data_IF_169373173097
#
_entry.id   IF_169373173097
#
_cell.length_a   1.000
_cell.length_b   1.000
_cell.length_c   1.000
_cell.angle_alpha   90.00
_cell.angle_beta   90.00
_cell.angle_gamma   90.00
#
_symmetry.space_group_name_H-M   'P 1'
#
loop_
_entity.id
_entity.type
_entity.pdbx_description
1 polymer ?
#
# COMPACT_ATOMS: atom_id res chain seq x y z
N UNK A 1 -24.54 13.63 2.50
CA UNK A 1 -26.06 12.69 2.06
C UNK A 1 -26.44 13.29 0.66
N UNK A 2 -26.32 14.45 0.56
CA UNK A 2 -27.82 15.12 -0.19
C UNK A 2 -26.89 14.45 -1.95
N UNK A 3 -25.49 14.40 -2.06
CA UNK A 3 -25.43 14.04 -3.69
C UNK A 3 -25.53 12.51 -3.94
N UNK A 4 -25.47 11.67 -2.76
CA UNK A 4 -25.67 10.00 -2.74
C UNK A 4 -26.03 9.44 -1.67
N UNK A 5 -27.72 9.75 -1.86
CA UNK A 5 -28.69 9.53 -0.18
C UNK A 5 -28.69 7.94 -0.35
N UNK A 6 -28.44 7.48 -1.12
CA UNK A 6 -28.83 5.35 -1.48
C UNK A 6 -27.87 5.23 -0.13
N UNK A 7 -28.17 4.04 0.10
CA UNK A 7 -27.43 3.04 0.79
C UNK A 7 -26.26 2.41 0.54
N UNK A 8 -26.07 2.44 -0.58
CA UNK A 8 -24.56 1.85 -1.46
C UNK A 8 -23.47 2.23 -0.92
N UNK A 9 -23.17 3.65 -0.74
CA UNK A 9 -22.23 4.47 0.14
C UNK A 9 -21.82 3.56 1.35
N UNK A 10 -22.76 3.49 2.37
CA UNK A 10 -23.17 2.65 3.95
C UNK A 10 -22.26 1.31 3.51
N UNK A 11 -22.67 0.72 2.82
CA UNK A 11 -22.64 -0.79 2.80
C UNK A 11 -20.73 -0.88 2.03
N UNK A 12 -20.33 0.10 1.31
CA UNK A 12 -19.07 0.09 0.59
C UNK A 12 -17.99 0.75 1.77
N UNK A 13 -18.37 1.69 2.85
CA UNK A 13 -17.98 2.35 4.05
C UNK A 13 -17.86 0.90 4.76
N UNK A 14 -18.81 0.47 5.19
CA UNK A 14 -19.35 -0.51 6.14
C UNK A 14 -17.90 -2.27 5.77
N UNK A 15 -18.03 -2.60 4.37
CA UNK A 15 -17.00 -3.44 3.60
C UNK A 15 -16.09 -3.40 3.84
N UNK A 16 -15.47 -1.92 3.69
CA UNK A 16 -14.06 -1.67 3.90
C UNK A 16 -13.32 -1.37 5.38
N UNK A 17 -14.55 -1.18 6.06
CA UNK A 17 -13.67 -0.61 7.61
C UNK A 17 -13.78 -2.51 8.32
N UNK A 18 -14.20 -3.24 8.09
CA UNK A 18 -14.99 -5.07 8.70
C UNK A 18 -13.37 -5.21 7.37
N UNK A 19 -13.00 -5.18 6.45
CA UNK A 19 -12.22 -5.60 5.60
C UNK A 19 -10.81 -5.14 6.41
N UNK A 20 -10.42 -4.16 6.40
CA UNK A 20 -9.75 -2.70 7.06
C UNK A 20 -8.95 -3.60 8.39
N UNK A 21 -10.09 -4.22 9.46
CA UNK A 21 -9.32 -4.01 10.65
C UNK A 21 -9.25 -5.62 10.39
N UNK A 22 -9.83 -6.64 9.66
CA UNK A 22 -9.08 -8.13 9.66
C UNK A 22 -7.86 -8.30 8.53
N UNK A 23 -7.53 -7.13 7.87
CA UNK A 23 -6.46 -7.32 7.17
C UNK A 23 -5.52 -6.33 7.92
N UNK A 24 -5.60 -5.61 8.78
CA UNK A 24 -4.16 -5.02 9.66
C UNK A 24 -4.26 -5.92 10.92
N UNK A 25 -4.83 -6.39 11.97
CA UNK A 25 -4.65 -7.48 12.20
C UNK A 25 -3.88 -8.67 11.85
N UNK A 26 -4.11 -9.24 10.96
CA UNK A 26 -3.52 -10.19 9.77
C UNK A 26 -2.03 -9.86 9.38
N UNK A 27 -1.98 -8.54 9.04
CA UNK A 27 -0.82 -8.13 8.68
C UNK A 27 0.61 -7.93 9.66
N UNK A 28 -0.26 -7.35 11.34
CA UNK A 28 0.34 -7.37 12.51
C UNK A 28 0.90 -8.83 12.86
N UNK A 29 0.41 -9.49 13.00
CA UNK A 29 -0.07 -11.12 13.02
C UNK A 29 1.86 -11.53 12.51
N UNK A 30 1.57 -11.40 10.89
CA UNK A 30 2.72 -11.98 9.90
C UNK A 30 3.60 -11.10 10.01
N UNK A 31 3.99 -10.06 10.32
CA UNK A 31 5.05 -9.00 10.43
C UNK A 31 5.78 -9.88 11.88
N UNK A 32 5.10 -9.76 12.82
CA UNK A 32 5.12 -10.51 14.31
C UNK A 32 5.53 -11.72 14.32
N UNK A 33 4.92 -13.17 13.40
CA UNK A 33 5.79 -14.07 13.09
C UNK A 33 7.49 -14.28 12.31
N UNK A 34 7.63 -13.19 11.76
CA UNK A 34 8.40 -12.98 10.55
C UNK A 34 9.87 -12.34 11.39
N UNK A 35 9.13 -11.51 12.36
CA UNK A 35 10.32 -11.27 12.99
C UNK A 35 10.75 -12.09 14.07
N UNK A 36 9.98 -12.47 14.69
CA UNK A 36 10.03 -13.40 16.64
C UNK A 36 9.99 -14.63 16.11
N UNK A 37 9.33 -15.55 15.52
CA UNK A 37 9.27 -16.98 15.05
C UNK A 37 10.17 -17.13 13.85
N UNK A 38 11.84 -16.65 13.26
CA UNK A 38 12.37 -17.16 12.30
C UNK A 38 12.67 -18.86 13.26
N UNK A 39 13.20 -19.95 12.08
CA UNK A 39 14.26 -20.99 12.57
C UNK A 39 15.72 -20.37 12.99
N UNK A 40 15.80 -21.24 14.03
CA UNK A 40 16.81 -21.11 14.43
C UNK A 40 18.69 -20.76 13.48
N UNK A 41 18.71 -19.79 13.77
CA UNK A 41 19.79 -19.83 12.96
C UNK A 41 19.57 -18.83 11.65
N UNK A 42 18.81 -18.80 11.18
CA UNK A 42 17.75 -17.90 10.20
C UNK A 42 17.91 -16.37 10.60
N UNK A 43 19.10 -15.69 10.26
CA UNK A 43 19.20 -14.31 10.68
C UNK A 43 18.05 -13.48 9.11
N UNK A 44 17.99 -11.99 8.86
CA UNK A 44 17.25 -11.51 8.21
C UNK A 44 17.51 -12.00 6.72
N UNK A 45 19.40 -11.93 6.31
CA UNK A 45 19.47 -11.92 5.21
C UNK A 45 19.54 -13.17 4.44
N UNK A 46 19.14 -14.39 5.29
CA UNK A 46 19.14 -15.97 5.27
C UNK A 46 17.33 -16.23 4.77
N UNK A 47 16.32 -15.85 5.13
CA UNK A 47 15.37 -15.82 4.65
C UNK A 47 14.98 -15.45 2.92
N UNK A 48 14.04 -16.26 2.64
CA UNK A 48 13.80 -16.77 1.39
C UNK A 48 13.19 -15.21 0.99
N UNK A 49 13.42 -14.85 -0.31
CA UNK A 49 12.86 -13.66 -1.30
C UNK A 49 11.23 -13.29 -0.47
N UNK A 50 10.68 -14.61 -0.97
CA UNK A 50 9.03 -14.34 -0.38
C UNK A 50 9.18 -13.68 0.32
N UNK A 51 9.36 -14.20 1.57
CA UNK A 51 9.55 -13.73 3.25
C UNK A 51 9.78 -12.50 3.45
N UNK A 52 10.96 -11.72 2.69
CA UNK A 52 11.17 -10.35 2.67
C UNK A 52 9.89 -9.69 2.17
N UNK A 53 9.08 -9.95 0.63
CA UNK A 53 8.63 -9.25 0.28
C UNK A 53 7.23 -9.27 0.96
N UNK A 54 7.03 -10.34 1.89
CA UNK A 54 5.27 -10.62 2.55
C UNK A 54 5.79 -9.86 3.51
N UNK A 55 7.05 -9.31 4.27
CA UNK A 55 7.04 -8.48 5.57
C UNK A 55 7.24 -7.39 5.03
N UNK A 56 7.71 -6.86 3.68
CA UNK A 56 7.47 -5.00 3.46
C UNK A 56 5.87 -4.86 3.53
N UNK A 57 5.03 -6.03 2.07
CA UNK A 57 3.87 -5.55 2.16
C UNK A 57 2.73 -5.97 3.74
N UNK A 58 3.16 -6.75 4.26
CA UNK A 58 2.69 -6.46 5.73
C UNK A 58 3.10 -5.01 6.33
N UNK A 59 4.68 -4.41 6.48
CA UNK A 59 4.44 -3.55 6.70
C UNK A 59 3.82 -2.14 6.33
N UNK A 60 3.14 -1.90 4.85
CA UNK A 60 2.55 -1.34 4.54
C UNK A 60 1.40 -1.55 4.32
N UNK A 61 0.46 -3.04 5.13
CA UNK A 61 -0.28 -2.80 5.92
C UNK A 61 -0.74 -1.92 7.01
N UNK A 62 0.16 -2.51 7.99
CA UNK A 62 -0.04 -1.96 9.29
C UNK A 62 -0.14 -0.82 8.88
N UNK A 63 0.66 0.28 8.10
CA UNK A 63 1.13 1.80 8.05
C UNK A 63 0.07 2.08 7.23
N UNK A 64 -0.84 1.48 6.40
CA UNK A 64 -1.74 2.81 5.17
C UNK A 64 -3.30 2.28 5.91
N UNK A 65 -3.28 1.47 6.28
CA UNK A 65 -4.80 0.53 6.79
C UNK A 65 -5.29 1.63 7.63
N UNK A 66 -5.07 1.73 8.74
CA UNK A 66 -5.58 3.34 9.90
C UNK A 66 -5.59 4.47 9.42
N UNK A 67 -5.10 4.93 7.96
CA UNK A 67 -5.51 6.33 7.53
C UNK A 67 -6.73 5.55 6.55
N UNK A 68 -6.59 4.57 6.11
CA UNK A 68 -8.06 3.89 5.28
C UNK A 68 -9.09 3.84 6.61
N UNK A 69 -9.23 3.74 7.85
CA UNK A 69 -9.99 3.19 8.56
C UNK A 69 -10.50 4.59 9.31
N UNK A 70 -9.03 5.88 9.25
CA UNK A 70 -10.16 7.40 9.80
C UNK A 70 -10.19 8.03 8.47
N UNK A 71 -9.96 8.04 7.16
CA UNK A 71 -10.82 8.41 6.36
C UNK A 71 -12.39 7.58 5.97
N UNK A 72 -12.43 6.19 6.22
CA UNK A 72 -14.05 5.66 6.21
C UNK A 72 -14.96 6.16 7.32
N UNK A 73 -14.09 6.29 8.85
CA UNK A 73 -15.33 6.99 9.42
C UNK A 73 -15.51 8.33 9.64
N UNK A 74 -14.18 9.58 9.15
CA UNK A 74 -14.93 10.72 8.97
C UNK A 74 -16.39 11.04 7.71
N UNK A 75 -16.00 9.96 6.60
CA UNK A 75 -17.02 9.46 5.62
C UNK A 75 -18.36 9.23 6.62
N UNK A 76 -18.27 8.36 7.27
CA UNK A 76 -19.13 8.00 8.07
C UNK A 76 -19.50 8.99 9.17
N UNK A 77 -19.09 9.90 9.45
CA UNK A 77 -19.50 11.10 10.34
C UNK A 77 -20.21 11.99 9.39
N UNK A 78 -19.51 12.45 8.48
CA UNK A 78 -20.24 13.15 7.28
C UNK A 78 -21.93 12.92 6.59
N UNK A 79 -22.11 11.58 6.73
CA UNK A 79 -22.85 10.75 6.21
C UNK A 79 -24.10 10.69 7.06
N UNK A 80 -24.01 10.35 8.81
CA UNK A 80 -24.59 9.85 10.00
C UNK A 80 -24.63 11.12 11.18
N UNK A 81 -23.74 11.75 10.84
CA UNK A 81 -23.92 12.91 12.31
C UNK A 81 -24.16 14.30 11.78
N UNK A 82 -24.11 13.90 10.48
CA UNK A 82 -23.88 16.18 9.13
C UNK A 82 -22.57 16.38 9.50
N UNK A 83 -21.81 16.06 9.41
CA UNK A 83 -20.52 16.73 9.79
C UNK A 83 -20.15 17.37 8.30
N UNK A 84 -19.03 18.31 8.24
CA UNK A 84 -19.02 18.41 6.70
C UNK A 84 -17.22 18.11 6.32
N UNK A 85 -16.30 17.03 6.66
CA UNK A 85 -15.34 17.32 6.55
C UNK A 85 -14.81 17.39 5.09
N UNK A 86 -15.42 16.61 4.00
CA UNK A 86 -15.68 16.31 2.37
C UNK A 86 -16.50 17.06 1.72
N UNK A 87 -17.07 18.11 2.27
CA UNK A 87 -18.18 18.96 1.49
C UNK A 87 -18.01 20.18 1.51
N UNK A 88 -17.53 20.48 0.29
CA UNK A 88 -17.24 22.00 0.16
C UNK A 88 -17.56 23.16 0.40
N UNK A 89 -19.32 23.09 0.05
CA UNK A 89 -19.70 24.27 0.03
C UNK A 89 -20.47 24.60 1.64
N UNK A 90 -19.84 23.19 2.29
CA UNK A 90 -20.16 23.45 3.99
C UNK A 90 -19.09 23.62 4.85
N UNK A 91 -18.19 24.41 4.20
CA UNK A 91 -16.36 24.54 4.94
C UNK A 91 -15.74 23.35 5.16
N UNK A 92 -16.19 21.97 4.05
CA UNK A 92 -15.19 20.89 4.04
C UNK A 92 -14.09 20.77 2.77
N UNK A 93 -13.05 19.99 2.21
CA UNK A 93 -12.44 19.91 1.05
C UNK A 93 -12.65 18.49 0.74
N UNK A 94 -13.10 18.38 -0.18
CA UNK A 94 -13.50 16.71 -1.33
C UNK A 94 -11.92 16.53 -1.39
N UNK A 95 -11.21 17.79 -1.88
CA UNK A 95 -9.30 17.37 -2.18
C UNK A 95 -8.68 16.35 -0.65
N UNK A 96 -9.39 16.59 1.01
CA UNK A 96 -8.70 15.90 1.63
C UNK A 96 -9.43 14.36 1.76
N UNK A 97 -10.78 13.84 0.86
CA UNK A 97 -10.83 12.90 1.08
C UNK A 97 -9.48 11.55 -0.07
N UNK A 98 -10.22 13.19 -1.21
CA UNK A 98 -8.81 12.32 -2.34
C UNK A 98 -7.14 11.67 -1.95
N UNK A 99 -6.68 13.11 -1.26
CA UNK A 99 -5.49 12.42 -0.44
C UNK A 99 -5.36 11.56 0.21
N UNK A 100 -6.57 11.40 1.21
CA UNK A 100 -6.77 10.49 2.38
C UNK A 100 -6.62 8.84 1.85
N UNK A 101 -7.78 8.68 0.95
CA UNK A 101 -7.88 7.46 0.36
C UNK A 101 -6.58 7.13 -0.27
N UNK A 102 -5.58 8.13 -1.07
CA UNK A 102 -5.11 7.68 -1.80
C UNK A 102 -3.46 7.54 -1.40
N UNK A 103 -3.35 7.74 0.02
CA UNK A 103 -2.32 8.07 0.75
C UNK A 103 -2.32 6.09 1.52
N UNK A 104 -3.27 5.67 1.12
CA UNK A 104 -3.73 4.14 1.60
C UNK A 104 -3.60 3.81 0.34
N UNK A 105 -4.32 4.17 -1.01
CA UNK A 105 -4.83 3.45 -2.16
C UNK A 105 -3.60 3.00 -3.08
N UNK A 106 -2.51 3.92 -3.17
CA UNK A 106 -1.20 3.61 -4.33
C UNK A 106 -0.87 2.91 -3.05
N UNK A 107 -0.25 2.46 -1.92
CA UNK A 107 0.64 1.77 -1.63
C UNK A 107 -0.38 0.34 -1.69
N UNK A 108 -1.91 0.53 -1.41
CA UNK A 108 -2.38 -1.07 -1.66
C UNK A 108 -2.14 -1.76 -2.85
N UNK A 109 -1.89 -1.01 -3.82
CA UNK A 109 -1.48 -1.77 -4.95
C UNK A 109 0.27 -2.46 -4.78
N UNK A 110 0.97 -1.71 -4.39
CA UNK A 110 2.29 -2.66 -3.84
C UNK A 110 2.19 -3.87 -2.79
N UNK A 111 0.96 -3.52 -1.78
CA UNK A 111 1.16 -4.38 -0.83
C UNK A 111 0.53 -6.08 -1.96
N UNK A 112 -0.24 -5.74 -2.81
CA UNK A 112 -0.59 -6.94 -3.93
C UNK A 112 0.85 -7.63 -4.84
N UNK A 113 1.27 -6.39 -5.29
CA UNK A 113 2.13 -6.91 -6.09
C UNK A 113 3.72 -7.53 -5.36
N UNK A 114 3.90 -6.82 -4.40
CA UNK A 114 5.25 -7.39 -3.58
C UNK A 114 5.59 -8.89 -3.68
N UNK A 115 4.23 -9.36 -2.69
CA UNK A 115 4.24 -10.80 -2.56
C UNK A 115 4.47 -11.54 -3.96
N UNK A 116 3.57 -10.83 -4.86
CA UNK A 116 3.75 -11.63 -6.21
C UNK A 116 5.21 -11.56 -7.19
N UNK A 117 6.02 -10.62 -6.60
CA UNK A 117 6.80 -10.72 -7.13
C UNK A 117 8.32 -11.80 -6.34
N UNK A 118 8.31 -12.11 -5.07
CA UNK A 118 8.34 -12.73 -4.40
C UNK A 118 7.82 -14.44 -4.90
N UNK A 119 6.86 -14.56 -5.17
CA UNK A 119 6.23 -15.44 -5.92
C UNK A 119 6.78 -16.20 -7.06
N UNK A 120 7.11 -14.91 -8.17
CA UNK A 120 7.79 -15.53 -9.50
C UNK A 120 9.29 -15.58 -9.09
N UNK A 121 9.71 -14.93 -8.19
CA UNK A 121 11.64 -15.63 -8.14
C UNK A 121 11.51 -16.57 -7.50
N UNK A 122 10.44 -17.38 -6.44
CA UNK A 122 10.83 -18.57 -5.57
C UNK A 122 10.46 -19.82 -6.69
N UNK A 123 9.26 -19.58 -8.25
CA UNK A 123 8.73 -20.54 -8.91
C UNK A 123 10.50 -19.88 -10.01
N UNK A 124 10.45 -19.29 -10.59
CA UNK A 124 11.35 -19.24 -11.48
C UNK A 124 13.04 -20.35 -11.21
N UNK A 125 12.91 -19.85 -9.88
CA UNK A 125 14.49 -20.27 -9.80
C UNK A 125 14.70 -21.66 -9.46
N UNK A 126 12.96 -22.37 -8.56
CA UNK A 126 12.96 -23.41 -8.39
C UNK A 126 12.92 -24.78 -9.76
N UNK A 127 11.78 -23.74 -10.67
CA UNK A 127 11.43 -25.24 -11.97
C UNK A 127 13.00 -24.94 -13.02
N UNK A 128 13.31 -23.51 -12.92
CA UNK A 128 15.12 -23.92 -13.53
C UNK A 128 16.30 -24.46 -12.99
N UNK A 129 16.32 -24.62 -11.62
CA UNK A 129 17.18 -25.76 -10.66
C UNK A 129 18.27 -24.46 -10.56
N UNK A 130 17.64 -23.08 -10.99
CA UNK A 130 19.37 -22.93 -10.74
C UNK A 130 19.15 -21.20 -9.46
N UNK A 131 20.00 -21.34 -8.83
CA UNK A 131 20.06 -20.56 -7.26
C UNK A 131 19.11 -18.93 -7.94
N UNK A 132 19.09 -17.91 -7.11
CA UNK A 132 18.64 -16.92 -7.29
C UNK A 132 19.55 -15.89 -7.46
N UNK A 133 19.59 -14.93 -8.91
CA UNK A 133 21.15 -14.50 -8.86
C UNK A 133 20.77 -13.09 -7.86
N UNK A 134 21.76 -12.33 -7.37
CA UNK A 134 21.48 -10.88 -7.17
C UNK A 134 20.45 -10.81 -5.51
N UNK A 135 20.58 -12.02 -4.84
CA UNK A 135 19.75 -12.28 -3.63
C UNK A 135 19.50 -10.97 -2.96
N UNK A 136 20.97 -9.77 -2.74
CA UNK A 136 20.99 -8.91 -1.68
C UNK A 136 20.27 -7.61 -2.72
N UNK A 137 20.61 -7.60 -3.56
CA UNK A 137 19.99 -6.78 -4.86
C UNK A 137 18.49 -6.84 -4.74
N UNK A 138 17.95 -7.97 -4.73
CA UNK A 138 16.39 -8.47 -4.65
C UNK A 138 16.13 -8.06 -3.13
N UNK A 139 16.49 -8.19 -2.45
CA UNK A 139 15.84 -7.47 -0.87
C UNK A 139 15.88 -6.53 -1.39
N UNK A 140 17.33 -5.45 -1.62
CA UNK A 140 17.56 -3.82 -0.97
C UNK A 140 15.94 -3.17 -2.19
N UNK A 141 15.90 -4.23 -3.39
CA UNK A 141 14.78 -3.37 -4.04
C UNK A 141 13.71 -3.73 -3.85
N UNK A 142 13.21 -4.45 -2.97
CA UNK A 142 12.18 -5.32 -2.31
C UNK A 142 12.04 -3.50 -1.18
N UNK A 143 12.85 -3.25 -0.33
CA UNK A 143 12.96 -2.43 0.99
C UNK A 143 12.49 -1.16 -0.21
N UNK A 144 13.56 -0.82 -1.29
CA UNK A 144 13.41 0.20 -1.63
C UNK A 144 11.57 0.72 -2.33
N UNK A 145 11.34 -0.22 -3.07
CA UNK A 145 9.81 0.26 -3.77
C UNK A 145 9.37 -0.30 -2.27
N UNK A 146 9.23 -0.41 -1.20
CA UNK A 146 8.26 -0.24 0.33
C UNK A 146 7.97 0.99 0.26
N UNK A 147 9.40 2.05 0.41
CA UNK A 147 9.95 3.38 0.94
C UNK A 147 8.83 4.05 0.21
N UNK A 148 9.50 4.24 -1.75
CA UNK A 148 9.06 4.81 -2.48
C UNK A 148 7.22 4.41 -2.87
N UNK A 149 6.81 3.59 -2.32
CA UNK A 149 5.27 3.17 -2.29
C UNK A 149 5.01 4.55 -1.41
N UNK A 150 5.11 4.94 -0.93
CA UNK A 150 4.40 6.17 0.18
C UNK A 150 4.60 7.35 -0.85
N UNK A 151 5.57 7.47 -1.67
CA UNK A 151 5.88 9.01 -2.33
C UNK A 151 5.35 9.10 -3.41
N UNK A 152 4.37 8.53 -3.90
CA UNK A 152 3.80 8.50 -5.40
C UNK A 152 2.15 8.95 -5.25
N UNK A 153 1.33 8.69 -4.46
CA UNK A 153 -0.21 8.81 -4.00
C UNK A 153 -0.65 9.66 -5.20
N UNK A 154 -0.13 11.24 -5.06
CA UNK A 154 -1.32 11.93 -5.98
C UNK A 154 -1.02 11.48 -7.63
N UNK A 155 -0.42 10.81 -8.05
CA UNK A 155 -0.17 10.34 -9.12
C UNK A 155 -1.89 9.59 -9.85
N UNK A 156 -2.64 9.70 -8.56
CA UNK A 156 -3.98 9.08 -9.03
C UNK A 156 -4.84 10.18 -9.31
N UNK A 157 -4.64 11.55 -9.46
CA UNK A 157 -5.72 12.23 -9.56
C UNK A 157 -4.21 13.95 -10.12
N UNK A 158 -3.86 13.78 -10.90
CA UNK A 158 -2.47 14.80 -11.58
C UNK A 158 -3.72 15.94 -12.11
N UNK A 159 -4.87 15.32 -12.38
CA UNK A 159 -5.80 16.36 -12.81
C UNK A 159 -6.62 17.64 -12.29
N UNK A 160 -6.87 16.92 -11.06
CA UNK A 160 -7.42 17.92 -9.61
C UNK A 160 -7.03 18.59 -9.36
N UNK A 161 -6.22 19.46 -10.49
CA UNK A 161 -5.72 20.83 -9.81
C UNK A 161 -4.59 21.12 -8.87
N UNK A 162 -3.41 20.20 -8.04
CA UNK A 162 -2.59 20.54 -7.60
C UNK A 162 -1.78 20.66 -7.65
N UNK A 163 -1.27 21.51 -9.09
CA UNK A 163 -0.53 22.51 -9.83
C UNK A 163 0.76 21.65 -10.38
N UNK A 164 1.88 22.66 -10.86
CA UNK A 164 2.49 21.83 -11.93
C UNK A 164 3.54 21.52 -11.04
N UNK A 165 3.82 21.70 -10.00
CA UNK A 165 5.56 21.17 -8.97
C UNK A 165 4.75 19.94 -8.55
N UNK A 166 3.67 19.79 -7.89
CA UNK A 166 3.43 19.23 -7.35
C UNK A 166 3.30 17.62 -8.31
N UNK A 167 2.88 18.18 -9.38
CA UNK A 167 2.46 17.06 -10.59
C UNK A 167 4.03 16.46 -11.14
N UNK A 168 4.69 17.13 -11.48
CA UNK A 168 6.24 16.89 -11.46
C UNK A 168 6.86 16.11 -10.45
N UNK A 169 6.94 16.60 -9.17
CA UNK A 169 7.23 15.90 -8.25
C UNK A 169 6.84 14.42 -7.92
N UNK A 170 5.36 14.17 -8.39
CA UNK A 170 4.89 13.31 -8.00
C UNK A 170 5.17 12.17 -9.24
N UNK A 171 4.97 12.15 -10.29
CA UNK A 171 5.41 11.78 -11.74
C UNK A 171 7.11 11.53 -11.79
N UNK A 172 8.01 12.19 -11.25
CA UNK A 172 9.47 12.09 -11.31
C UNK A 172 9.43 10.65 -10.40
N UNK A 173 9.42 11.02 -8.74
CA UNK A 173 8.70 9.82 -7.82
C UNK A 173 8.19 8.57 -8.31
N UNK A 174 7.27 8.37 -9.16
CA UNK A 174 6.63 7.08 -9.61
C UNK A 174 7.35 6.70 -10.86
N UNK A 175 8.31 7.60 -11.50
CA UNK A 175 8.74 6.80 -12.22
C UNK A 175 10.37 6.22 -12.22
N UNK A 176 10.84 7.37 -10.81
CA UNK A 176 11.97 6.22 -9.35
C UNK A 176 11.76 4.88 -9.81
N UNK A 177 10.23 4.49 -9.08
CA UNK A 177 9.93 3.00 -8.91
C UNK A 177 10.30 1.76 -9.94
N UNK A 178 10.45 2.50 -10.90
CA UNK A 178 10.83 1.12 -12.17
C UNK A 178 12.66 0.98 -12.13
N UNK A 179 13.03 1.54 -11.39
CA UNK A 179 14.30 1.48 -11.46
C UNK A 179 14.20 -0.22 -10.61
N UNK A 180 13.89 0.26 -9.44
CA UNK A 180 13.86 -1.06 -8.34
C UNK A 180 13.39 -2.23 -8.77
N UNK A 181 12.51 -2.03 -9.71
CA UNK A 181 11.18 -2.79 -10.06
C UNK A 181 11.91 -3.45 -11.26
N UNK A 182 13.03 -2.99 -12.37
CA UNK A 182 13.62 -3.81 -13.45
C UNK A 182 14.86 -4.53 -12.73
N UNK A 183 15.13 -4.18 -11.53
CA UNK A 183 16.22 -4.85 -11.19
C UNK A 183 15.93 -6.27 -10.24
N UNK A 184 14.12 -6.27 -9.88
CA UNK A 184 13.70 -7.43 -10.02
C UNK A 184 13.08 -8.38 -11.01
N UNK A 185 12.73 -7.56 -11.55
CA UNK A 185 12.08 -8.48 -12.75
C UNK A 185 13.44 -9.18 -14.07
N UNK A 186 14.59 -8.59 -14.01
CA UNK A 186 15.64 -8.87 -14.57
C UNK A 186 16.84 -9.70 -13.98
N UNK A 187 16.33 -9.86 -13.04
CA UNK A 187 17.80 -10.52 -11.70
C UNK A 187 17.36 -12.01 -12.22
#
# INVERSE_FOLDING_TARGET
ADYSPGVGVDYYIWGLQVAGVGTTLSGINLIATIVKMRAPGMSFMKMPVFTWTSLCSNILIAATFPILTATLALLSLDRYVGTNFFTNDLGGNSMMYINLIWIWGHPEVYILVLPAFGVFSEVVSTFSGKRLFGYTSMVYATVVITILSYLVWAHHFFTMGSGASVNAFFGIATMIISIPTGAKMFN
#
